data_IF_534082377514
#
_entry.id   IF_534082377514
#
_cell.length_a   1.000
_cell.length_b   1.000
_cell.length_c   1.000
_cell.angle_alpha   90.00
_cell.angle_beta   90.00
_cell.angle_gamma   90.00
#
_symmetry.space_group_name_H-M   'P 1'
#
loop_
_entity.id
_entity.type
_entity.pdbx_description
1 polymer ?
#
# COMPACT_ATOMS: atom_id res chain seq x y z
N UNK A 1 66.36 -10.27 -19.63
CA UNK A 1 65.16 -11.09 -19.75
C UNK A 1 65.08 -11.84 -18.53
N UNK A 2 64.20 -12.61 -17.59
CA UNK A 2 62.40 -11.21 -17.64
C UNK A 2 61.97 -11.55 -16.18
N UNK A 3 61.67 -11.13 -15.41
CA UNK A 3 60.36 -10.82 -14.38
C UNK A 3 59.33 -11.35 -14.53
N UNK A 4 58.68 -12.61 -13.87
CA UNK A 4 57.20 -12.79 -13.88
C UNK A 4 57.41 -12.41 -12.91
N UNK A 5 55.84 -11.54 -13.02
CA UNK A 5 55.04 -10.90 -12.09
C UNK A 5 53.77 -11.64 -11.77
N UNK A 6 53.88 -12.15 -10.30
CA UNK A 6 52.52 -13.15 -10.05
C UNK A 6 51.55 -12.33 -9.41
N UNK A 7 50.24 -12.59 -10.64
CA UNK A 7 49.39 -11.54 -9.84
C UNK A 7 48.58 -12.44 -8.60
N UNK A 8 48.56 -11.55 -7.65
CA UNK A 8 47.91 -11.62 -6.23
C UNK A 8 46.50 -11.36 -6.79
N UNK A 9 45.56 -11.88 -7.27
CA UNK A 9 43.96 -11.90 -7.32
C UNK A 9 43.15 -12.32 -5.50
N UNK A 10 43.20 -10.47 -5.64
CA UNK A 10 42.70 -10.00 -4.05
C UNK A 10 41.34 -10.75 -4.00
N UNK A 11 41.02 -11.81 -3.18
CA UNK A 11 39.39 -11.94 -3.03
C UNK A 11 38.75 -11.24 -2.45
N UNK A 12 37.95 -10.57 -3.07
CA UNK A 12 37.07 -9.17 -2.55
C UNK A 12 35.88 -10.53 -2.08
N UNK A 13 35.89 -10.65 -0.77
CA UNK A 13 34.79 -11.05 0.27
C UNK A 13 33.51 -10.40 -0.72
N UNK A 14 32.31 -11.08 -1.05
CA UNK A 14 30.99 -10.14 -0.91
C UNK A 14 30.75 -10.29 1.15
N UNK A 15 30.64 -9.09 1.36
CA UNK A 15 29.74 -8.58 2.50
C UNK A 15 28.20 -9.17 2.44
N UNK A 16 27.85 -10.17 2.14
CA UNK A 16 26.71 -10.79 2.65
C UNK A 16 25.99 -10.53 3.79
N UNK A 17 25.13 -9.22 3.76
CA UNK A 17 24.68 -9.22 4.71
C UNK A 17 23.73 -9.93 5.30
N UNK A 18 23.89 -10.40 6.69
CA UNK A 18 22.86 -11.55 7.25
C UNK A 18 21.96 -11.18 7.89
N UNK A 19 21.27 -9.70 7.73
CA UNK A 19 20.69 -9.30 8.14
C UNK A 19 19.31 -9.11 7.12
N UNK A 20 19.12 -10.47 6.83
CA UNK A 20 17.68 -10.86 5.71
C UNK A 20 17.13 -12.05 5.98
N UNK A 21 17.34 -12.52 6.89
CA UNK A 21 16.32 -14.08 7.19
C UNK A 21 16.49 -13.47 9.20
N UNK A 22 15.71 -12.48 9.43
CA UNK A 22 14.79 -12.41 10.27
C UNK A 22 13.41 -12.26 9.71
N UNK A 23 12.84 -12.83 9.89
CA UNK A 23 10.89 -13.05 10.05
C UNK A 23 9.77 -11.88 8.38
N UNK A 24 9.96 -12.58 7.51
CA UNK A 24 8.80 -12.12 7.11
C UNK A 24 7.77 -12.99 6.65
N UNK A 25 7.61 -13.88 7.84
CA UNK A 25 6.62 -14.83 7.57
C UNK A 25 5.21 -14.53 8.83
N UNK A 26 4.87 -13.31 9.33
CA UNK A 26 3.72 -13.22 10.75
C UNK A 26 2.40 -12.02 10.28
N UNK A 27 3.17 -10.93 9.18
CA UNK A 27 2.89 -10.05 9.22
C UNK A 27 1.96 -9.41 8.05
N UNK A 28 2.13 -10.19 7.22
CA UNK A 28 1.52 -10.09 5.45
C UNK A 28 0.40 -10.40 5.33
N UNK A 29 0.00 -11.77 6.64
CA UNK A 29 -0.98 -12.73 5.94
C UNK A 29 -2.37 -12.06 6.67
N UNK A 30 -2.20 -11.10 7.94
CA UNK A 30 -3.49 -10.47 8.49
C UNK A 30 -4.25 -9.22 7.92
N UNK A 31 -3.94 -8.86 6.62
CA UNK A 31 -3.93 -7.39 5.90
C UNK A 31 -4.79 -8.06 4.69
N UNK A 32 -4.52 -8.85 4.21
CA UNK A 32 -5.37 -9.61 3.17
C UNK A 32 -6.71 -10.11 3.13
N UNK A 33 -6.60 -10.61 4.31
CA UNK A 33 -7.59 -11.54 5.36
C UNK A 33 -9.37 -10.09 5.64
N UNK A 34 -8.83 -9.06 5.55
CA UNK A 34 -9.52 -8.13 5.41
C UNK A 34 -10.18 -7.11 4.28
N UNK A 35 -9.90 -7.90 3.51
CA UNK A 35 -10.15 -7.36 1.70
C UNK A 35 -11.84 -7.59 2.34
N UNK A 36 -12.41 -6.55 1.64
CA UNK A 36 -14.46 -6.55 1.63
C UNK A 36 -14.97 -6.03 3.09
N UNK A 37 -13.86 -5.75 3.94
CA UNK A 37 -14.60 -4.99 5.36
C UNK A 37 -15.12 -3.88 5.16
N UNK A 38 -15.68 -3.25 5.62
CA UNK A 38 -16.68 -2.07 5.58
C UNK A 38 -15.45 -1.20 6.83
N UNK A 39 -15.06 0.07 6.22
CA UNK A 39 -13.64 0.91 7.08
C UNK A 39 -14.86 2.37 6.98
N UNK A 40 -14.58 2.95 8.19
CA UNK A 40 -14.75 4.63 7.75
C UNK A 40 -13.68 5.37 8.77
N UNK A 41 -13.41 6.30 7.77
CA UNK A 41 -12.21 7.36 7.45
C UNK A 41 -12.54 8.33 9.13
N UNK A 42 -11.55 8.37 9.55
CA UNK A 42 -11.49 9.27 10.81
C UNK A 42 -10.14 10.66 10.64
N UNK A 43 -9.43 10.30 9.72
CA UNK A 43 -8.67 11.44 9.52
C UNK A 43 -9.20 12.62 8.72
N UNK A 44 -8.99 13.51 8.75
CA UNK A 44 -9.60 14.79 8.26
C UNK A 44 -8.74 14.44 6.57
N UNK A 45 -9.24 13.82 5.69
CA UNK A 45 -8.55 13.52 4.35
C UNK A 45 -9.26 14.36 2.96
N UNK A 46 -8.33 15.42 1.78
CA UNK A 46 -9.23 15.46 0.78
C UNK A 46 -8.86 14.84 0.06
N UNK A 47 -9.40 14.85 -0.98
CA UNK A 47 -8.81 13.70 -2.81
C UNK A 47 -9.61 14.51 -3.62
N UNK A 48 -8.35 14.44 -4.62
CA UNK A 48 -8.87 15.44 -5.88
C UNK A 48 -9.09 14.87 -6.92
N UNK A 49 -9.24 13.33 -7.40
CA UNK A 49 -9.03 12.46 -8.42
C UNK A 49 -10.36 11.97 -8.57
N UNK A 50 -11.41 12.11 -8.28
CA UNK A 50 -13.00 12.27 -7.78
C UNK A 50 -13.27 12.44 -9.84
N UNK A 51 -13.99 11.91 -10.72
CA UNK A 51 -14.33 11.98 -11.56
C UNK A 51 -15.27 13.33 -11.21
N UNK A 52 -15.09 14.59 -11.94
CA UNK A 52 -16.12 16.29 -11.78
C UNK A 52 -16.61 16.57 -10.55
N UNK A 53 -15.53 16.22 -9.31
CA UNK A 53 -15.80 16.49 -8.31
C UNK A 53 -14.49 17.30 -7.45
N UNK A 54 -14.08 18.17 -7.57
CA UNK A 54 -12.98 18.92 -7.76
C UNK A 54 -12.27 18.53 -6.19
N UNK A 55 -13.19 18.46 -5.14
CA UNK A 55 -12.62 18.47 -4.01
C UNK A 55 -13.57 17.67 -3.61
N UNK A 56 -13.60 16.71 -2.56
CA UNK A 56 -13.86 15.44 -1.70
C UNK A 56 -13.53 15.69 -0.14
N UNK A 57 -13.96 15.95 0.80
CA UNK A 57 -13.97 15.66 2.51
C UNK A 57 -14.04 13.89 2.47
N UNK A 58 -13.17 13.02 2.87
CA UNK A 58 -13.19 11.60 3.06
C UNK A 58 -14.01 11.51 4.65
N UNK A 59 -13.26 12.38 5.57
CA UNK A 59 -14.08 12.71 6.91
C UNK A 59 -15.07 12.07 7.49
N UNK A 60 -15.25 11.01 8.17
CA UNK A 60 -16.28 10.52 8.70
C UNK A 60 -16.94 9.66 7.48
N UNK A 61 -16.63 9.29 6.58
CA UNK A 61 -17.23 9.17 5.12
C UNK A 61 -17.16 7.25 5.09
N UNK A 62 -18.06 6.17 4.86
CA UNK A 62 -18.03 4.94 5.19
C UNK A 62 -17.48 4.10 3.57
N UNK A 63 -16.58 3.51 3.22
CA UNK A 63 -16.30 2.95 2.43
C UNK A 63 -15.79 1.48 2.78
N UNK A 64 -15.50 0.69 1.35
CA UNK A 64 -15.43 -1.06 1.37
C UNK A 64 -13.74 -1.38 1.13
N UNK A 65 -13.52 -1.90 1.80
CA UNK A 65 -11.77 -2.02 1.37
C UNK A 65 -11.63 -3.35 0.13
N UNK A 66 -11.44 -2.91 -0.88
CA UNK A 66 -11.43 -3.49 -2.00
C UNK A 66 -9.77 -4.29 -2.22
N UNK A 67 -8.80 -3.84 -2.07
CA UNK A 67 -7.42 -4.66 -2.28
C UNK A 67 -6.64 -3.80 -1.31
N UNK A 68 -5.57 -5.06 -1.02
CA UNK A 68 -4.36 -4.27 -0.55
C UNK A 68 -3.06 -4.31 -1.31
N UNK A 69 -2.49 -3.32 -1.92
CA UNK A 69 -1.77 -2.93 -2.76
C UNK A 69 0.00 -3.22 -2.34
N UNK A 70 0.48 -4.01 -1.23
CA UNK A 70 1.63 -4.04 -0.63
C UNK A 70 1.68 -5.58 -0.72
N UNK A 71 1.37 -6.28 -1.58
CA UNK A 71 1.69 -7.64 -2.36
C UNK A 71 1.08 -7.29 -3.77
N UNK A 72 2.10 -7.85 -4.48
CA UNK A 72 1.75 -8.25 -5.83
C UNK A 72 2.66 -9.06 -6.72
N UNK A 73 1.98 -9.89 -6.71
CA UNK A 73 2.22 -11.56 -7.35
C UNK A 73 3.59 -11.91 -6.45
N UNK A 74 3.59 -12.02 -5.35
CA UNK A 74 4.42 -12.99 -4.70
C UNK A 74 5.44 -11.33 -4.16
N UNK A 75 5.36 -10.44 -4.73
CA UNK A 75 6.71 -9.76 -4.52
C UNK A 75 6.07 -8.37 -3.35
N UNK A 76 7.01 -8.02 -2.30
CA UNK A 76 6.28 -6.81 -1.39
C UNK A 76 6.73 -5.59 -2.14
N UNK A 77 6.02 -4.69 -2.08
CA UNK A 77 5.71 -3.33 -2.50
C UNK A 77 5.89 -2.63 -1.40
N UNK A 78 6.56 -1.67 -1.90
CA UNK A 78 6.97 -0.12 -0.56
C UNK A 78 5.97 0.57 -0.90
N UNK A 79 4.66 0.33 -0.60
CA UNK A 79 3.59 1.07 -1.13
C UNK A 79 3.31 2.00 0.32
N UNK A 80 3.71 3.37 0.36
CA UNK A 80 3.22 3.90 1.44
C UNK A 80 1.56 4.68 1.57
N UNK A 81 0.77 3.98 0.98
CA UNK A 81 -0.62 3.94 1.20
C UNK A 81 -1.01 2.74 0.70
N UNK A 82 -0.67 1.31 1.36
CA UNK A 82 -1.36 0.04 0.96
C UNK A 82 -2.72 -0.48 0.60
N UNK A 83 -3.83 0.34 1.90
CA UNK A 83 -5.39 -0.04 1.58
C UNK A 83 -5.93 0.75 0.39
N UNK A 84 -6.75 0.17 -0.57
CA UNK A 84 -7.72 0.86 -1.85
C UNK A 84 -8.70 0.87 -1.19
N UNK A 85 -9.46 1.50 -0.87
CA UNK A 85 -11.13 1.79 -0.25
C UNK A 85 -11.55 2.37 -1.45
N UNK A 86 -12.55 1.82 -1.23
CA UNK A 86 -13.86 2.45 -2.72
C UNK A 86 -15.05 2.51 -1.58
N UNK A 87 -15.19 3.94 -2.21
CA UNK A 87 -16.21 4.58 -1.95
C UNK A 87 -17.43 5.50 -3.07
N UNK A 88 -18.47 5.32 -2.29
CA UNK A 88 -19.74 5.26 -2.81
C UNK A 88 -20.24 6.90 -2.43
N UNK A 89 -20.42 7.69 -3.35
CA UNK A 89 -20.81 8.89 -3.08
C UNK A 89 -22.30 9.22 -4.05
N UNK A 90 -23.52 10.12 -3.23
CA UNK A 90 -24.40 10.39 -4.04
C UNK A 90 -23.97 11.90 -4.28
N UNK A 91 -24.01 12.40 -5.29
CA UNK A 91 -23.64 13.80 -5.82
C UNK A 91 -24.98 14.37 -6.62
N UNK A 92 -25.70 15.69 -5.49
CA UNK A 92 -26.73 16.38 -5.53
C UNK A 92 -27.02 16.44 -7.33
N UNK A 93 -27.59 16.25 -8.32
CA UNK A 93 -27.52 16.50 -9.78
C UNK A 93 -26.93 15.71 -10.77
N UNK A 94 -26.26 14.42 -10.32
CA UNK A 94 -26.32 13.38 -10.86
C UNK A 94 -27.52 12.27 -10.74
N UNK A 95 -28.21 11.58 -11.33
CA UNK A 95 -28.90 10.33 -11.38
C UNK A 95 -27.82 9.25 -11.11
N UNK A 96 -26.58 9.05 -10.61
CA UNK A 96 -26.12 7.98 -10.29
C UNK A 96 -24.70 8.26 -9.75
N UNK A 97 -24.56 7.28 -8.71
CA UNK A 97 -23.82 7.42 -7.49
C UNK A 97 -22.40 7.17 -8.31
N UNK A 98 -21.50 8.18 -7.92
CA UNK A 98 -20.10 8.08 -8.14
C UNK A 98 -19.08 6.97 -7.37
N UNK A 99 -18.55 5.93 -8.09
CA UNK A 99 -17.57 5.38 -7.78
C UNK A 99 -16.54 5.84 -7.52
N UNK A 100 -15.52 5.71 -6.54
CA UNK A 100 -14.32 5.86 -6.81
C UNK A 100 -13.15 5.12 -5.82
N UNK A 101 -11.93 5.44 -5.47
CA UNK A 101 -11.45 4.61 -5.02
C UNK A 101 -10.15 5.43 -4.44
N UNK A 102 -10.19 5.18 -3.06
CA UNK A 102 -8.68 6.19 -2.47
C UNK A 102 -8.06 4.89 -2.05
N UNK A 103 -6.60 5.53 -1.84
CA UNK A 103 -5.07 4.78 -0.85
C UNK A 103 -5.14 5.40 0.25
N UNK A 104 -5.86 4.61 1.40
CA UNK A 104 -5.21 5.02 2.31
C UNK A 104 -4.06 4.35 3.59
N UNK A 105 -3.55 4.74 4.41
CA UNK A 105 -2.69 4.08 6.01
C UNK A 105 -3.85 3.52 6.30
N UNK A 106 -3.24 2.30 7.41
CA UNK A 106 -3.99 1.77 7.84
C UNK A 106 -4.03 2.85 9.79
N UNK A 107 -3.20 3.52 9.81
CA UNK A 107 -4.05 5.06 10.91
C UNK A 107 -4.99 6.01 10.75
N UNK A 108 -5.67 5.74 9.04
CA UNK A 108 -6.21 6.43 9.12
C UNK A 108 -7.87 6.57 9.22
N UNK A 109 -8.15 5.23 9.26
CA UNK A 109 -9.70 4.50 9.43
C UNK A 109 -9.64 3.32 10.06
N UNK A 110 -10.74 3.24 10.47
CA UNK A 110 -11.29 1.79 11.73
C UNK A 110 -12.18 1.04 10.75
N UNK A 111 -12.39 -0.24 11.05
CA UNK A 111 -12.61 -0.99 10.60
C UNK A 111 -14.32 -0.80 11.24
N UNK A 112 -15.17 -1.18 10.69
CA UNK A 112 -17.12 -1.30 11.16
C UNK A 112 -17.00 -3.02 10.81
N UNK A 113 -16.89 -3.86 12.08
CA UNK A 113 -16.95 -5.16 12.08
C UNK A 113 -18.85 -4.73 11.68
#
# INVERSE_FOLDING_TARGET
MTAAAGARWRRRQPVCCEVAVRSSSDSATSSEHRIGARVRVTAPLKVYHVPRVPEVDLTGMEGVLKQYVGLWKDKTISANLPYKVEFLIEVQGRSSPVKFSAHLRDDEFEYLD
#
